data_IF_347783942521
#
_entry.id   IF_347783942521
#
_cell.length_a   1.000
_cell.length_b   1.000
_cell.length_c   1.000
_cell.angle_alpha   90.00
_cell.angle_beta   90.00
_cell.angle_gamma   90.00
#
_symmetry.space_group_name_H-M   'P 1'
#
loop_
_entity.id
_entity.type
_entity.pdbx_description
1 polymer ?
#
# COMPACT_ATOMS: atom_id res chain seq x y z
N UNK A 1 1.20 -13.03 2.17
CA UNK A 1 0.82 -12.61 3.64
C UNK A 1 1.16 -12.55 4.22
N UNK A 2 1.80 -13.07 5.16
CA UNK A 2 2.83 -13.18 6.53
C UNK A 2 3.34 -11.81 6.23
N UNK A 3 4.18 -11.21 5.22
CA UNK A 3 4.82 -9.83 5.32
C UNK A 3 4.13 -9.12 5.83
N UNK A 4 3.16 -8.98 5.68
CA UNK A 4 1.85 -7.57 5.45
C UNK A 4 1.36 -7.42 6.83
N UNK A 5 1.45 -8.75 7.54
CA UNK A 5 1.00 -9.29 8.97
C UNK A 5 2.16 -9.18 10.25
N UNK A 6 3.39 -9.58 9.64
CA UNK A 6 4.25 -9.30 10.43
C UNK A 6 4.65 -7.66 10.11
N UNK A 7 4.95 -6.80 9.44
CA UNK A 7 4.89 -5.20 9.51
C UNK A 7 3.89 -4.60 9.81
N UNK A 8 2.96 -4.86 9.87
CA UNK A 8 1.28 -4.16 10.76
C UNK A 8 1.72 -3.79 12.55
N UNK A 9 2.20 -2.95 12.85
CA UNK A 9 1.76 -2.62 14.13
C UNK A 9 0.49 -3.11 15.08
N UNK A 10 -0.23 -3.12 14.24
CA UNK A 10 -1.70 -3.46 14.89
C UNK A 10 -1.93 -5.11 15.29
N UNK A 11 -1.30 -5.84 14.78
CA UNK A 11 -1.53 -7.28 14.83
C UNK A 11 -0.63 -7.83 15.74
N UNK A 12 -1.23 -9.31 16.19
CA UNK A 12 -0.10 -9.98 16.77
C UNK A 12 0.72 -11.33 16.05
N UNK A 13 1.61 -11.29 16.72
CA UNK A 13 2.36 -12.29 15.49
C UNK A 13 2.50 -13.56 16.45
N UNK A 14 1.84 -13.67 17.43
CA UNK A 14 1.02 -15.18 17.97
C UNK A 14 -0.31 -15.71 17.54
N UNK A 15 -1.14 -14.70 16.60
CA UNK A 15 -1.90 -14.91 15.43
C UNK A 15 -1.60 -15.63 14.47
N UNK A 16 -0.22 -15.61 14.11
CA UNK A 16 0.07 -16.76 12.62
C UNK A 16 -0.63 -17.88 12.84
N UNK A 17 -1.21 -17.90 11.33
CA UNK A 17 -1.92 -19.08 10.93
C UNK A 17 -0.93 -19.91 10.92
N UNK A 18 -0.57 -21.09 10.51
CA UNK A 18 0.17 -22.50 9.68
C UNK A 18 1.19 -21.88 10.13
N UNK A 19 1.95 -22.41 9.06
CA UNK A 19 3.62 -22.48 8.62
C UNK A 19 4.10 -20.85 8.33
N UNK A 20 2.92 -19.68 8.20
CA UNK A 20 3.51 -18.68 7.83
C UNK A 20 4.35 -17.53 8.77
N UNK A 21 4.61 -17.82 10.42
CA UNK A 21 5.85 -17.27 11.31
C UNK A 21 7.05 -18.02 10.78
N UNK A 22 7.17 -19.34 10.44
CA UNK A 22 8.11 -20.22 9.72
C UNK A 22 8.72 -19.45 8.78
N UNK A 23 8.34 -19.15 7.62
CA UNK A 23 8.92 -18.87 6.05
C UNK A 23 8.51 -17.16 6.01
N UNK A 24 8.19 -16.33 7.15
CA UNK A 24 7.83 -14.86 6.72
C UNK A 24 9.32 -14.12 6.69
N UNK A 25 10.59 -14.96 7.70
CA UNK A 25 11.37 -14.18 7.62
C UNK A 25 12.32 -14.59 6.50
N UNK A 26 12.25 -15.81 5.42
CA UNK A 26 12.52 -16.06 4.57
C UNK A 26 11.92 -15.16 3.02
N UNK A 27 10.59 -15.07 3.05
CA UNK A 27 9.59 -14.20 2.15
C UNK A 27 10.05 -13.05 2.69
N UNK A 28 10.47 -12.54 3.23
CA UNK A 28 10.80 -10.63 3.85
C UNK A 28 12.51 -10.67 3.30
N UNK A 29 13.67 -11.96 3.20
CA UNK A 29 14.54 -11.77 2.36
C UNK A 29 14.44 -11.53 0.99
N UNK A 30 13.83 -12.43 0.43
CA UNK A 30 13.39 -12.81 -0.97
C UNK A 30 12.60 -11.50 -1.70
N UNK A 31 11.74 -11.05 -0.58
CA UNK A 31 11.08 -9.72 -1.62
C UNK A 31 12.28 -8.48 -1.34
N UNK A 32 12.85 -8.07 -0.59
CA UNK A 32 14.31 -7.44 -0.26
C UNK A 32 15.34 -7.81 -1.30
N UNK A 33 15.58 -8.73 -2.09
CA UNK A 33 16.23 -9.48 -2.94
C UNK A 33 15.76 -8.95 -4.34
N UNK A 34 14.28 -9.29 -4.44
CA UNK A 34 13.61 -9.01 -5.69
C UNK A 34 13.37 -7.51 -5.76
N UNK A 35 13.53 -6.77 -4.96
CA UNK A 35 13.50 -5.18 -4.62
C UNK A 35 14.42 -4.60 -4.90
N UNK A 36 15.64 -5.15 -5.10
CA UNK A 36 17.15 -4.39 -5.26
C UNK A 36 17.51 -3.98 -3.53
N UNK A 37 17.03 -4.11 -2.73
CA UNK A 37 17.33 -3.57 -1.54
C UNK A 37 18.03 -4.46 -0.59
N UNK A 38 18.73 -5.61 -1.07
CA UNK A 38 19.98 -5.99 -0.32
C UNK A 38 21.49 -5.74 -1.54
N UNK A 39 21.98 -4.77 -1.16
CA UNK A 39 22.80 -4.62 -1.95
C UNK A 39 24.53 -5.33 -1.41
N UNK A 40 25.49 -5.05 -2.03
CA UNK A 40 26.82 -5.66 -2.07
C UNK A 40 27.14 -5.28 -0.04
N UNK A 41 27.21 -3.91 -0.30
CA UNK A 41 27.47 -3.47 1.12
C UNK A 41 26.29 -3.90 2.41
N UNK A 42 24.93 -4.45 1.82
CA UNK A 42 24.32 -4.46 3.20
C UNK A 42 23.88 -6.31 3.41
N UNK A 43 24.83 -6.46 3.76
CA UNK A 43 24.47 -7.92 4.05
C UNK A 43 22.89 -8.67 5.15
N UNK A 44 22.25 -9.98 4.01
CA UNK A 44 21.12 -10.68 4.60
C UNK A 44 21.25 -10.22 6.16
N UNK A 45 22.26 -11.00 7.25
CA UNK A 45 22.26 -10.33 8.33
C UNK A 45 21.61 -9.54 9.23
N UNK A 46 21.82 -7.94 7.92
CA UNK A 46 21.02 -7.17 9.10
C UNK A 46 19.66 -7.06 9.27
N UNK A 47 19.48 -7.31 7.90
CA UNK A 47 17.61 -7.26 8.09
C UNK A 47 17.41 -8.65 8.88
N UNK A 48 17.75 -9.51 8.92
CA UNK A 48 17.39 -10.76 9.74
C UNK A 48 17.15 -10.00 11.14
N UNK A 49 18.45 -9.39 11.61
CA UNK A 49 18.76 -8.77 12.80
C UNK A 49 17.15 -7.57 13.24
N UNK A 50 17.15 -6.34 12.40
CA UNK A 50 16.07 -6.00 12.36
C UNK A 50 14.67 -6.69 12.95
N UNK A 51 14.52 -7.95 11.92
CA UNK A 51 13.26 -8.60 11.92
C UNK A 51 13.43 -8.78 13.11
N UNK A 52 14.23 -9.78 14.09
CA UNK A 52 14.13 -10.51 15.40
C UNK A 52 14.03 -9.37 16.34
N UNK A 53 14.99 -8.28 16.17
CA UNK A 53 14.46 -7.23 17.26
C UNK A 53 12.79 -6.21 17.24
N UNK A 54 12.58 -6.77 16.00
CA UNK A 54 11.02 -5.90 16.03
C UNK A 54 9.71 -7.23 16.12
N UNK A 55 10.31 -8.15 15.58
CA UNK A 55 9.41 -9.11 16.89
C UNK A 55 9.20 -9.17 18.17
N UNK A 56 10.65 -9.62 18.74
CA UNK A 56 10.83 -9.04 20.29
C UNK A 56 9.97 -7.46 20.47
N UNK A 57 10.11 -6.90 20.13
CA UNK A 57 9.80 -5.39 20.00
C UNK A 57 7.99 -5.71 19.99
N UNK A 58 7.73 -6.50 19.31
CA UNK A 58 5.71 -6.66 18.90
C UNK A 58 5.25 -7.65 20.09
N UNK A 59 6.71 -8.78 20.52
CA UNK A 59 5.77 -9.81 22.10
C UNK A 59 5.88 -9.02 22.98
N UNK A 60 6.67 -7.95 23.34
CA UNK A 60 6.83 -7.25 24.57
C UNK A 60 5.94 -5.99 24.26
N UNK A 61 5.41 -5.82 23.26
CA UNK A 61 4.50 -4.16 23.19
C UNK A 61 3.04 -4.94 23.55
N UNK A 62 2.58 -6.10 23.14
CA UNK A 62 1.36 -6.74 23.45
C UNK A 62 0.10 -5.82 23.34
N UNK A 63 -1.24 -6.14 23.07
CA UNK A 63 -1.85 -5.47 23.46
C UNK A 63 -1.92 -3.98 23.06
N UNK A 64 -1.35 -3.42 24.56
CA UNK A 64 -1.09 -2.11 24.57
C UNK A 64 -0.10 -1.49 23.32
N UNK A 65 0.29 -2.37 22.41
CA UNK A 65 0.96 -1.37 20.91
C UNK A 65 -0.09 -1.88 19.83
N UNK A 66 -0.37 -3.06 20.06
CA UNK A 66 -1.42 -2.74 18.61
C UNK A 66 -2.92 -1.93 19.39
N UNK A 67 -3.43 -1.26 20.41
CA UNK A 67 -4.31 -0.50 20.45
C UNK A 67 -4.12 0.81 19.90
N UNK A 68 -2.88 0.95 20.62
CA UNK A 68 -2.47 2.61 20.19
C UNK A 68 -2.03 2.72 18.70
N UNK A 69 -1.73 1.42 17.96
CA UNK A 69 -1.75 1.98 16.40
C UNK A 69 -2.83 1.51 15.06
N UNK A 70 -3.58 0.65 16.41
CA UNK A 70 -5.19 -0.35 16.09
C UNK A 70 -5.39 1.35 14.88
N UNK A 71 -5.74 2.60 15.16
CA UNK A 71 -6.18 4.05 15.06
C UNK A 71 -5.38 4.49 13.76
N UNK A 72 -4.04 4.33 13.94
CA UNK A 72 -2.72 5.12 13.31
C UNK A 72 -2.92 4.49 11.80
N UNK A 73 -2.32 5.40 10.82
CA UNK A 73 -1.79 5.27 9.46
C UNK A 73 -0.72 4.04 9.48
N UNK A 74 -0.94 2.82 8.53
CA UNK A 74 0.65 2.30 8.96
C UNK A 74 1.63 2.73 8.35
N UNK A 75 1.85 4.04 7.57
CA UNK A 75 2.78 4.40 7.17
C UNK A 75 3.08 5.60 8.18
N UNK A 76 2.22 6.00 9.07
CA UNK A 76 2.74 7.13 10.22
C UNK A 76 3.63 5.98 11.32
N UNK A 77 3.04 5.08 11.48
CA UNK A 77 3.87 4.07 11.97
C UNK A 77 5.66 4.03 11.78
N UNK A 78 5.67 3.71 10.35
CA UNK A 78 6.88 3.52 9.81
C UNK A 78 7.86 4.67 9.28
N UNK A 79 7.25 6.18 8.96
CA UNK A 79 7.85 6.84 9.20
C UNK A 79 8.27 7.77 10.26
N UNK A 80 7.86 7.64 11.43
CA UNK A 80 7.95 8.10 12.40
C UNK A 80 9.22 7.02 13.71
N UNK A 81 8.95 5.65 14.18
CA UNK A 81 9.41 5.14 14.96
C UNK A 81 10.29 3.68 13.76
N UNK A 82 9.58 3.48 12.45
CA UNK A 82 10.67 2.18 11.68
C UNK A 82 12.21 3.29 11.32
N UNK A 83 11.69 4.26 11.19
CA UNK A 83 13.12 5.18 10.48
C UNK A 83 14.36 5.18 11.01
N UNK A 84 14.00 5.03 12.66
CA UNK A 84 15.30 5.08 13.00
C UNK A 84 16.02 3.60 13.96
N UNK A 85 15.35 2.43 14.02
CA UNK A 85 15.57 1.56 14.48
C UNK A 85 15.73 0.20 13.82
N UNK A 86 14.45 0.42 12.06
CA UNK A 86 14.69 -0.68 11.32
C UNK A 86 14.11 -0.44 9.92
N UNK A 87 15.18 0.37 9.36
CA UNK A 87 15.52 1.15 8.34
C UNK A 87 15.59 0.31 6.91
N UNK A 88 15.95 -0.86 6.74
CA UNK A 88 15.82 -1.56 5.96
C UNK A 88 14.30 -2.55 6.14
N UNK A 89 13.77 -3.00 7.35
CA UNK A 89 11.93 -3.32 7.08
C UNK A 89 11.49 -1.94 7.08
N UNK A 90 11.74 -0.87 7.29
CA UNK A 90 10.88 -0.25 6.84
C UNK A 90 10.70 0.56 5.42
N UNK A 91 11.60 0.25 4.61
CA UNK A 91 11.73 0.47 3.02
C UNK A 91 10.73 -0.95 2.79
N UNK A 92 10.44 -2.25 3.22
CA UNK A 92 10.42 -3.56 2.51
C UNK A 92 9.05 -3.20 3.30
N UNK A 93 8.23 -1.50 4.58
CA UNK A 93 6.82 -1.72 4.62
C UNK A 93 6.53 -0.58 3.59
N UNK A 94 6.94 -0.08 3.67
CA UNK A 94 6.61 1.36 2.30
C UNK A 94 6.36 0.63 0.88
N UNK A 95 7.30 -0.30 0.39
CA UNK A 95 6.46 -0.76 -0.44
C UNK A 95 5.52 -1.99 -0.24
N UNK A 96 5.19 -2.24 0.49
CA UNK A 96 4.12 -3.51 0.56
C UNK A 96 3.09 -2.67 0.67
N UNK A 97 3.17 -1.56 1.34
CA UNK A 97 1.65 -0.77 1.32
C UNK A 97 1.26 0.34 0.31
N UNK A 98 2.26 0.04 -0.48
CA UNK A 98 2.77 0.77 -1.94
C UNK A 98 1.54 -0.01 -2.75
N UNK A 99 1.67 -1.58 -2.83
CA UNK A 99 1.36 -2.44 -3.94
C UNK A 99 -0.43 -3.08 -2.44
N UNK A 100 -0.40 -2.67 -1.95
CA UNK A 100 -1.40 -2.99 -1.19
C UNK A 100 -2.50 -2.05 -1.54
N UNK A 101 -2.18 -0.45 -1.59
CA UNK A 101 -2.69 0.46 -1.55
C UNK A 101 -3.17 0.50 -3.54
N UNK A 102 -2.55 0.41 -4.07
CA UNK A 102 -2.28 0.07 -5.50
C UNK A 102 -3.75 -1.22 -6.22
N UNK A 103 -3.39 -1.89 -5.25
CA UNK A 103 -4.37 -3.31 -5.46
C UNK A 103 -5.74 -2.61 -5.55
N UNK A 104 -5.87 -2.36 -3.96
CA UNK A 104 -7.12 -2.05 -3.67
C UNK A 104 -7.74 -0.37 -4.76
N UNK A 105 -6.99 0.24 -4.98
CA UNK A 105 -7.32 0.86 -5.99
C UNK A 105 -7.28 1.01 -7.39
N UNK A 106 -6.89 -0.10 -7.76
CA UNK A 106 -6.96 -0.85 -9.12
C UNK A 106 -8.35 -1.31 -9.09
N UNK A 107 -8.71 -2.00 -7.79
CA UNK A 107 -10.04 -2.97 -7.87
C UNK A 107 -11.04 -1.92 -7.92
N UNK A 108 -10.67 -0.42 -7.37
CA UNK A 108 -12.05 0.29 -7.17
C UNK A 108 -12.19 1.07 -8.87
N UNK A 109 -11.17 1.01 -9.60
CA UNK A 109 -10.75 1.78 -10.44
C UNK A 109 -11.54 0.84 -11.61
N UNK A 110 -11.55 -0.29 -11.87
CA UNK A 110 -12.04 -1.33 -12.24
C UNK A 110 -13.53 -1.83 -12.05
N UNK A 111 -13.92 -1.20 -10.94
CA UNK A 111 -15.30 -1.70 -10.78
C UNK A 111 -16.30 -0.05 -11.17
N UNK A 112 -15.25 1.00 -10.81
CA UNK A 112 -15.82 2.18 -12.10
C UNK A 112 -16.17 2.11 -13.40
N UNK A 113 -15.07 0.84 -13.72
CA UNK A 113 -15.40 0.94 -15.46
C UNK A 113 -16.18 0.19 -15.69
N UNK A 114 -16.53 -1.14 -14.79
CA UNK A 114 -17.45 -2.01 -15.02
C UNK A 114 -18.78 -1.10 -14.91
N UNK A 115 -19.13 -0.31 -13.96
CA UNK A 115 -20.21 0.50 -13.95
C UNK A 115 -20.40 1.45 -15.33
N UNK A 116 -19.69 1.83 -15.87
CA UNK A 116 -19.31 2.91 -17.04
C UNK A 116 -19.52 1.99 -18.15
N UNK A 117 -19.00 0.48 -18.38
CA UNK A 117 -19.59 0.06 -19.20
C UNK A 117 -20.65 -0.89 -18.84
N UNK A 118 -21.38 -0.76 -18.40
CA UNK A 118 -22.94 -1.70 -18.30
C UNK A 118 -23.15 -2.12 -19.65
N UNK A 119 -24.17 -2.92 -19.95
CA UNK A 119 -24.57 -3.73 -21.01
C UNK A 119 -25.19 -2.42 -21.45
N UNK A 120 -26.04 -1.48 -20.97
CA UNK A 120 -26.75 -0.56 -21.19
C UNK A 120 -26.08 1.00 -22.12
N UNK A 121 -25.10 1.17 -21.41
CA UNK A 121 -23.92 2.29 -22.08
C UNK A 121 -23.05 1.86 -22.65
N UNK A 122 -23.02 0.85 -23.21
CA UNK A 122 -21.79 0.28 -24.00
C UNK A 122 -21.80 1.00 -25.29
N UNK A 123 -22.30 2.06 -25.60
CA UNK A 123 -21.85 3.12 -26.83
C UNK A 123 -20.69 4.75 -26.66
N UNK A 124 -20.40 4.50 -25.58
CA UNK A 124 -19.82 5.34 -25.22
C UNK A 124 -18.34 5.55 -26.24
N UNK A 125 -17.77 6.52 -26.34
CA UNK A 125 -16.18 6.60 -27.29
C UNK A 125 -15.54 6.50 -25.76
N UNK A 126 -14.26 6.19 -26.05
CA UNK A 126 -13.00 5.92 -25.67
C UNK A 126 -12.88 7.26 -24.80
N UNK A 127 -12.35 8.32 -24.92
CA UNK A 127 -12.40 9.41 -24.35
C UNK A 127 -13.75 10.40 -23.35
N UNK A 128 -14.47 9.59 -23.87
CA UNK A 128 -16.38 9.92 -22.91
C UNK A 128 -16.08 8.98 -21.61
N UNK A 129 -15.59 7.56 -21.96
CA UNK A 129 -15.46 6.71 -20.60
C UNK A 129 -14.28 6.96 -19.64
N UNK A 130 -13.00 7.28 -20.38
CA UNK A 130 -12.07 8.04 -19.29
C UNK A 130 -12.27 9.59 -18.83
N UNK A 131 -13.18 10.67 -19.30
CA UNK A 131 -13.66 11.50 -18.66
C UNK A 131 -14.78 11.26 -17.63
N UNK A 132 -15.43 10.49 -18.00
CA UNK A 132 -16.62 9.44 -16.78
C UNK A 132 -15.56 9.00 -15.36
N UNK A 133 -15.10 7.83 -15.93
CA UNK A 133 -13.79 7.35 -15.11
C UNK A 133 -13.23 8.29 -14.13
N UNK A 134 -12.34 9.57 -14.85
CA UNK A 134 -12.13 10.79 -14.19
C UNK A 134 -12.66 11.53 -12.85
N UNK A 135 -14.25 11.51 -13.53
CA UNK A 135 -15.32 12.08 -12.35
C UNK A 135 -15.65 11.75 -11.73
N UNK A 136 -15.63 9.79 -11.77
CA UNK A 136 -16.12 8.88 -10.76
C UNK A 136 -15.23 8.64 -9.47
N UNK A 137 -13.43 8.82 -9.99
CA UNK A 137 -12.57 8.66 -9.40
C UNK A 137 -12.12 10.13 -8.17
N UNK A 138 -12.26 10.82 -9.07
CA UNK A 138 -12.08 12.21 -8.32
C UNK A 138 -13.46 12.92 -7.78
N UNK A 139 -14.57 12.45 -7.81
CA UNK A 139 -15.96 12.69 -7.41
C UNK A 139 -16.15 13.73 -6.06
N UNK A 140 -15.37 13.26 -5.11
CA UNK A 140 -15.46 13.98 -3.62
C UNK A 140 -14.59 15.30 -3.68
N UNK A 141 -13.00 15.44 -4.59
CA UNK A 141 -12.28 16.24 -5.27
C UNK A 141 -13.17 17.25 -5.89
N UNK A 142 -13.92 17.19 -6.70
CA UNK A 142 -14.35 17.77 -7.70
C UNK A 142 -15.73 18.47 -6.78
N UNK A 143 -16.32 17.86 -5.66
CA UNK A 143 -17.43 18.34 -5.04
C UNK A 143 -16.57 19.46 -4.04
N UNK A 144 -15.52 19.24 -3.28
CA UNK A 144 -15.30 20.10 -2.53
C UNK A 144 -14.12 21.37 -2.45
N UNK A 145 -14.19 22.30 -2.02
CA UNK A 145 -13.98 23.21 -2.83
C UNK A 145 -12.31 23.20 -2.44
N UNK A 146 -12.11 22.39 -1.23
CA UNK A 146 -10.82 21.89 -0.57
C UNK A 146 -10.01 20.55 -1.53
N UNK A 147 -9.22 20.93 -2.45
CA UNK A 147 -8.42 19.50 -3.31
C UNK A 147 -7.62 18.92 -2.69
N UNK A 148 -7.93 17.68 -2.46
CA UNK A 148 -7.40 16.34 -1.67
C UNK A 148 -6.46 15.81 -2.57
N UNK A 149 -4.72 16.61 -2.47
CA UNK A 149 -3.80 16.55 -3.44
C UNK A 149 -3.58 14.66 -3.32
N UNK A 150 -3.65 14.40 -2.29
CA UNK A 150 -3.14 12.39 -1.86
C UNK A 150 -4.44 11.77 -2.40
N UNK A 151 -6.02 12.50 -3.41
CA UNK A 151 -6.58 11.58 -3.71
C UNK A 151 -7.02 11.69 -5.51
N UNK A 152 -5.95 13.18 -5.76
CA UNK A 152 -6.37 13.79 -6.78
C UNK A 152 -5.22 13.11 -8.15
N UNK A 153 -5.88 11.97 -9.01
CA UNK A 153 -5.52 11.58 -9.93
C UNK A 153 -5.67 12.56 -10.93
N UNK A 154 -4.78 12.70 -11.97
CA UNK A 154 -4.13 13.00 -13.22
C UNK A 154 -5.49 13.01 -14.40
N UNK A 155 -5.75 14.18 -14.98
CA UNK A 155 -6.84 13.90 -16.39
C UNK A 155 -6.18 13.63 -17.50
N UNK A 156 -6.71 12.29 -18.11
CA UNK A 156 -6.32 11.51 -19.04
C UNK A 156 -5.99 12.69 -20.28
N UNK A 157 -4.34 12.32 -20.95
CA UNK A 157 -4.31 13.33 -22.12
C UNK A 157 -5.38 13.02 -23.52
N UNK A 158 -5.82 11.97 -23.38
CA UNK A 158 -6.98 11.79 -24.57
C UNK A 158 -8.38 12.95 -24.84
N UNK A 159 -7.92 13.47 -23.08
CA UNK A 159 -9.22 14.65 -23.06
C UNK A 159 -8.86 15.94 -23.26
N UNK A 160 -7.25 16.08 -23.40
CA UNK A 160 -6.72 17.01 -23.90
C UNK A 160 -6.69 18.03 -24.77
N UNK A 161 -6.79 16.95 -25.61
CA UNK A 161 -6.54 16.59 -27.34
C UNK A 161 -7.72 17.02 -28.03
N UNK A 162 -8.76 17.18 -26.85
CA UNK A 162 -10.32 17.77 -28.11
C UNK A 162 -10.52 19.47 -28.05
N UNK A 163 -9.35 20.03 -27.58
CA UNK A 163 -8.95 21.82 -27.68
C UNK A 163 -9.07 22.04 -28.88
N UNK A 164 -10.14 22.86 -29.85
CA UNK A 164 -9.85 23.53 -30.87
C UNK A 164 -9.79 23.39 -31.94
N UNK A 165 -10.76 23.10 -32.64
CA UNK A 165 -11.20 23.17 -33.93
C UNK A 165 -12.68 24.03 -34.13
#
# INVERSE_FOLDING_TARGET
MGIAFLIDPSTDIDDFIGTDDEIVDDQICEMAANCGLLTPTTVVPILIAEILVFKSKKRRGGKAMQEKYSVSSRRDYWDGKGSKRFPLLQKIAQIVFAILASSAASEQAWSIFDHIHSKRRNRLSVGKVEMLAYVYINHDSIRSDTVDLARHQFRPESVAAEGFH
#
